data_IF_998150714271
#
_entry.id   IF_998150714271
#
_cell.length_a   1.000
_cell.length_b   1.000
_cell.length_c   1.000
_cell.angle_alpha   90.00
_cell.angle_beta   90.00
_cell.angle_gamma   90.00
#
_symmetry.space_group_name_H-M   'P 1'
#
loop_
_entity.id
_entity.type
_entity.pdbx_description
1 polymer ?
#
# COMPACT_ATOMS: atom_id res chain seq x y z
N UNK A 1 9.07 -7.72 4.53
CA UNK A 1 10.50 -6.88 4.05
C UNK A 1 10.64 -5.92 4.85
N UNK A 2 12.44 -5.49 5.07
CA UNK A 2 12.36 -4.05 5.70
C UNK A 2 12.52 -2.43 4.81
N UNK A 3 12.54 -1.70 4.89
CA UNK A 3 12.52 -0.77 4.41
C UNK A 3 13.65 -0.50 3.47
N UNK A 4 15.28 -1.20 4.20
CA UNK A 4 16.33 -0.87 3.57
C UNK A 4 16.58 -2.54 2.38
N UNK A 5 15.52 -3.26 2.59
CA UNK A 5 15.55 -4.08 1.91
C UNK A 5 14.86 -3.53 0.38
N UNK A 6 13.77 -2.99 0.21
CA UNK A 6 13.10 -2.43 -0.88
C UNK A 6 13.70 -1.50 -1.50
N UNK A 7 14.71 -0.09 -0.72
CA UNK A 7 15.76 0.28 -1.31
C UNK A 7 17.02 -0.29 -1.59
N UNK A 8 17.40 -1.22 -1.40
CA UNK A 8 18.33 -2.20 -2.14
C UNK A 8 17.98 -2.61 -3.46
N UNK A 9 16.64 -2.91 -3.37
CA UNK A 9 16.08 -3.59 -4.67
C UNK A 9 15.77 -2.96 -6.32
N UNK A 10 15.48 -1.77 -5.36
CA UNK A 10 15.33 -0.29 -5.94
C UNK A 10 16.04 0.16 -7.00
N UNK A 11 17.61 -0.15 -6.32
CA UNK A 11 18.89 0.86 -6.50
C UNK A 11 19.06 0.22 -7.32
N UNK A 12 18.80 -1.14 -7.29
CA UNK A 12 19.77 -2.28 -8.29
C UNK A 12 18.47 -2.61 -9.24
N UNK A 13 17.29 -1.75 -9.45
CA UNK A 13 16.40 -2.23 -10.23
C UNK A 13 15.81 -3.93 -10.61
N UNK A 14 15.98 -4.72 -9.39
CA UNK A 14 15.74 -6.09 -9.06
C UNK A 14 14.54 -6.02 -9.41
N UNK A 15 13.58 -6.15 -10.73
CA UNK A 15 11.99 -6.19 -10.70
C UNK A 15 11.58 -5.02 -11.12
N UNK A 16 10.48 -5.07 -11.91
CA UNK A 16 9.41 -3.75 -12.09
C UNK A 16 8.68 -3.23 -11.39
N UNK A 17 8.29 -4.35 -10.15
CA UNK A 17 7.78 -3.95 -9.35
C UNK A 17 8.07 -4.27 -8.11
N UNK A 18 7.99 -3.57 -6.75
CA UNK A 18 8.05 -4.36 -5.39
C UNK A 18 7.14 -4.37 -4.37
N UNK A 19 6.76 -5.64 -4.19
CA UNK A 19 5.82 -5.30 -2.52
C UNK A 19 6.63 -5.07 -1.84
N UNK A 20 5.45 -3.70 -1.14
CA UNK A 20 6.18 -3.29 0.15
C UNK A 20 5.15 -4.46 1.45
N UNK A 21 5.40 -5.29 2.32
CA UNK A 21 4.41 -6.01 2.97
C UNK A 21 4.41 -5.06 4.22
N UNK A 22 3.35 -4.66 4.57
CA UNK A 22 2.81 -3.40 5.22
C UNK A 22 3.11 -3.98 6.52
N UNK A 23 2.87 -4.93 7.43
CA UNK A 23 2.77 -5.44 8.44
C UNK A 23 4.16 -5.54 8.52
N UNK A 24 5.40 -5.94 8.22
CA UNK A 24 6.20 -6.18 8.07
C UNK A 24 7.17 -4.93 8.54
N UNK A 25 7.14 -3.84 7.98
CA UNK A 25 7.56 -2.46 7.77
C UNK A 25 7.33 -1.69 9.40
N UNK A 26 6.50 -2.52 10.43
CA UNK A 26 5.75 -2.08 11.22
C UNK A 26 5.15 -0.66 11.09
N UNK A 27 5.96 0.66 11.08
CA UNK A 27 4.97 1.90 11.31
C UNK A 27 5.10 2.46 9.51
N UNK A 28 3.22 2.76 9.81
CA UNK A 28 3.02 3.61 8.69
C UNK A 28 3.44 4.24 7.49
N UNK A 29 4.43 5.26 8.25
CA UNK A 29 5.46 5.92 8.06
C UNK A 29 6.58 5.69 6.83
N UNK A 30 6.93 3.93 7.43
CA UNK A 30 7.91 3.19 6.50
C UNK A 30 7.19 2.70 5.30
N UNK A 31 5.75 2.78 5.26
CA UNK A 31 4.98 2.32 4.16
C UNK A 31 5.29 3.17 2.99
N UNK A 32 4.72 5.07 3.50
CA UNK A 32 4.96 6.40 2.50
C UNK A 32 6.03 6.21 2.38
N UNK A 33 7.35 5.54 2.64
CA UNK A 33 8.07 6.22 2.78
C UNK A 33 8.87 5.14 1.75
N UNK A 34 8.99 3.78 1.65
CA UNK A 34 8.63 3.09 0.88
C UNK A 34 8.05 3.36 -0.55
N UNK A 35 7.03 3.27 -0.76
CA UNK A 35 6.37 3.73 -1.96
C UNK A 35 6.77 5.02 -2.87
N UNK A 36 7.07 6.48 -1.64
CA UNK A 36 7.16 7.50 -2.24
C UNK A 36 9.04 6.79 -2.92
N UNK A 37 9.93 6.15 -1.94
CA UNK A 37 11.17 6.04 -2.76
C UNK A 37 10.93 4.71 -4.07
N UNK A 38 10.50 4.00 -4.13
CA UNK A 38 10.30 3.55 -5.59
C UNK A 38 9.76 3.94 -6.34
N UNK A 39 8.70 4.98 -6.12
CA UNK A 39 8.45 5.86 -6.90
C UNK A 39 9.50 7.13 -7.54
N UNK A 40 10.53 7.39 -6.90
CA UNK A 40 11.68 8.27 -7.09
C UNK A 40 12.74 7.89 -8.09
N UNK A 41 12.77 6.51 -7.92
CA UNK A 41 13.75 5.90 -9.05
C UNK A 41 12.78 5.14 -10.24
N UNK A 42 11.80 4.90 -9.97
CA UNK A 42 11.10 4.57 -11.10
C UNK A 42 10.55 3.27 -11.03
N UNK A 43 10.45 2.88 -10.00
CA UNK A 43 10.31 0.88 -9.54
C UNK A 43 8.50 1.44 -9.25
N UNK A 44 7.95 0.17 -9.80
CA UNK A 44 6.70 0.34 -8.99
C UNK A 44 6.03 -0.41 -7.74
N UNK A 45 5.37 0.32 -7.17
CA UNK A 45 5.01 0.10 -5.71
C UNK A 45 3.66 -0.86 -5.91
N UNK A 46 3.78 -1.75 -4.77
CA UNK A 46 2.92 -2.70 -4.50
C UNK A 46 2.32 -2.52 -3.29
N UNK A 47 1.47 -1.61 -2.55
CA UNK A 47 1.45 -1.59 -1.32
C UNK A 47 0.21 -3.41 -0.89
N UNK A 48 1.36 -4.08 -0.35
CA UNK A 48 0.76 -5.12 0.26
C UNK A 48 -0.29 -5.57 1.32
N UNK A 49 0.06 -6.47 1.91
CA UNK A 49 -0.20 -7.24 3.64
C UNK A 49 -0.18 -8.24 3.56
N UNK A 50 -1.26 -8.66 4.18
CA UNK A 50 -1.40 -10.07 4.61
C UNK A 50 -3.26 -10.51 4.77
N UNK A 51 -3.62 -11.43 4.88
CA UNK A 51 -5.34 -11.97 5.05
C UNK A 51 -5.09 -11.97 6.19
N UNK A 52 -4.27 -11.85 7.30
CA UNK A 52 -4.41 -12.44 8.61
C UNK A 52 -4.28 -11.04 9.35
N UNK A 53 -4.41 -9.69 8.46
CA UNK A 53 -4.41 -8.49 9.44
C UNK A 53 -6.10 -8.68 9.92
N UNK A 54 -6.15 -6.72 9.75
CA UNK A 54 -7.68 -6.60 10.31
C UNK A 54 -8.03 -5.42 9.32
N UNK A 55 -9.25 -5.26 9.18
CA UNK A 55 -9.99 -4.26 8.44
C UNK A 55 -9.58 -2.93 8.95
N UNK A 56 -9.06 -2.36 10.34
CA UNK A 56 -9.02 -1.34 10.49
C UNK A 56 -7.36 -0.87 10.34
N UNK A 57 -6.60 -2.13 10.15
CA UNK A 57 -4.99 -1.91 8.99
C UNK A 57 -5.60 -1.64 7.80
N UNK A 58 -6.16 -2.46 7.11
CA UNK A 58 -6.03 -2.18 5.84
C UNK A 58 -6.89 -1.20 5.37
N UNK A 59 -7.75 -0.57 5.82
CA UNK A 59 -8.35 0.92 5.54
C UNK A 59 -7.58 2.38 5.59
N UNK A 60 -6.48 2.03 7.00
CA UNK A 60 -5.03 2.78 7.29
C UNK A 60 -4.31 2.78 5.96
N UNK A 61 -3.70 1.33 5.76
CA UNK A 61 -2.82 0.93 4.80
C UNK A 61 -3.51 1.68 3.05
N UNK A 62 -4.79 1.50 3.20
CA UNK A 62 -4.94 1.83 1.65
C UNK A 62 -5.24 3.62 1.45
N UNK A 63 -5.20 4.06 3.00
CA UNK A 63 -5.21 5.82 2.91
C UNK A 63 -3.48 6.45 2.61
N UNK A 64 -2.81 5.26 2.92
CA UNK A 64 -1.25 5.84 2.85
C UNK A 64 -1.31 5.31 1.31
N UNK A 65 -1.86 4.21 1.03
CA UNK A 65 -1.40 3.94 -0.44
C UNK A 65 -1.85 4.74 -1.15
N UNK A 66 -3.13 5.60 -1.35
CA UNK A 66 -3.76 6.76 -2.04
C UNK A 66 -2.94 7.89 -2.04
N UNK A 67 -2.62 8.54 -0.40
CA UNK A 67 -1.76 9.75 -0.11
C UNK A 67 -0.67 9.45 -1.10
N UNK A 68 0.43 8.23 -1.06
CA UNK A 68 1.52 8.12 -1.87
C UNK A 68 1.19 7.82 -3.33
N UNK A 69 0.24 7.68 -3.83
CA UNK A 69 0.22 7.03 -5.05
C UNK A 69 0.67 6.36 -5.63
N UNK A 70 0.55 5.08 -4.44
CA UNK A 70 0.94 3.18 -4.89
C UNK A 70 0.32 2.79 -6.60
N UNK A 71 1.30 2.28 -7.25
CA UNK A 71 0.94 1.46 -8.53
C UNK A 71 -0.26 -0.09 -8.34
N UNK A 72 -0.18 -0.34 -7.01
CA UNK A 72 -1.27 -1.65 -6.59
C UNK A 72 -1.36 -1.30 -5.11
N UNK A 73 -2.77 -1.76 -4.53
CA UNK A 73 -2.76 -2.05 -3.56
C UNK A 73 -4.18 -3.65 -3.34
N UNK A 74 -3.32 -4.24 -2.46
CA UNK A 74 -3.97 -5.56 -1.63
C UNK A 74 -5.23 -5.05 -1.45
N UNK A 75 -6.23 -5.79 -1.97
CA UNK A 75 -7.81 -6.59 -1.21
C UNK A 75 -6.91 -7.44 -0.10
N UNK A 76 -7.96 -6.54 1.10
CA UNK A 76 -7.61 -7.58 2.53
C UNK A 76 -8.10 -7.21 3.82
N UNK A 77 -8.35 -7.56 4.51
CA UNK A 77 -8.04 -9.47 5.28
C UNK A 77 -8.81 -10.21 5.08
N UNK A 78 -8.57 -10.97 5.14
CA UNK A 78 -9.49 -12.45 4.53
C UNK A 78 -9.51 -13.40 3.36
N UNK A 79 -9.58 -14.75 3.41
CA UNK A 79 -9.51 -15.29 2.33
C UNK A 79 -10.71 -15.80 1.50
N UNK A 80 -11.89 -14.85 1.82
CA UNK A 80 -13.01 -14.78 1.22
C UNK A 80 -13.58 -14.16 -0.27
N UNK A 81 -12.07 -13.03 -0.51
CA UNK A 81 -11.88 -12.11 -1.44
C UNK A 81 -12.97 -11.13 -1.30
N UNK A 82 -14.52 -11.74 -1.16
CA UNK A 82 -15.38 -10.39 -1.18
C UNK A 82 -15.56 -8.98 -0.22
N UNK A 83 -15.05 -9.54 1.58
CA UNK A 83 -14.89 -8.69 2.12
C UNK A 83 -13.31 -7.93 2.41
N UNK A 84 -12.37 -8.78 1.55
CA UNK A 84 -11.56 -8.07 1.82
C UNK A 84 -11.55 -6.74 0.50
N UNK A 85 -12.07 -7.15 -0.54
CA UNK A 85 -12.21 -6.53 -2.02
C UNK A 85 -13.51 -5.40 -1.34
N UNK A 86 -14.40 -5.96 -0.83
CA UNK A 86 -15.31 -4.60 0.06
C UNK A 86 -14.34 -3.71 0.94
N UNK A 87 -13.75 -3.90 1.75
CA UNK A 87 -13.78 -2.86 2.41
C UNK A 87 -12.01 -1.81 2.05
N UNK A 88 -11.22 -2.24 1.06
CA UNK A 88 -10.36 -1.52 0.49
C UNK A 88 -10.72 -0.51 -0.08
N UNK A 89 -11.88 -1.30 -1.23
CA UNK A 89 -12.85 -0.44 -2.54
C UNK A 89 -13.35 0.25 -2.11
N UNK A 90 -14.29 0.67 -1.36
CA UNK A 90 -15.17 0.95 -0.25
C UNK A 90 -14.39 2.40 0.29
N UNK A 91 -13.50 2.25 0.81
CA UNK A 91 -13.02 3.37 2.03
C UNK A 91 -11.79 4.57 0.58
N UNK A 92 -11.23 3.46 -0.26
CA UNK A 92 -11.19 4.59 -1.56
C UNK A 92 -12.22 5.21 -1.77
N UNK A 93 -13.58 4.62 -2.42
CA UNK A 93 -14.39 5.62 -2.76
C UNK A 93 -14.48 6.43 -1.64
N UNK A 94 -14.53 6.34 -0.83
CA UNK A 94 -15.10 7.62 0.37
C UNK A 94 -13.70 8.34 0.65
N UNK A 95 -12.65 7.95 0.31
CA UNK A 95 -11.42 9.38 0.49
C UNK A 95 -11.75 9.83 -0.68
N UNK A 96 -11.82 9.49 -2.12
CA UNK A 96 -11.96 9.89 -3.46
C UNK A 96 -12.66 10.94 -2.96
N UNK A 97 -14.02 10.74 -2.83
CA UNK A 97 -15.66 11.27 -2.51
C UNK A 97 -14.96 12.48 -1.68
N UNK A 98 -14.45 12.27 -0.64
CA UNK A 98 -14.14 13.62 0.89
C UNK A 98 -13.01 14.46 0.00
N UNK A 99 -12.15 13.93 -0.61
CA UNK A 99 -10.89 14.77 -1.22
C UNK A 99 -11.46 15.21 -2.37
N UNK A 100 -12.07 14.99 -3.18
CA UNK A 100 -13.17 16.06 -4.52
C UNK A 100 -13.77 17.15 -3.58
N UNK A 101 -14.34 16.70 -2.89
CA UNK A 101 -15.75 17.97 -1.65
C UNK A 101 -14.69 19.21 -1.76
N UNK A 102 -13.29 19.36 -1.43
CA UNK A 102 -12.39 20.02 -0.47
C UNK A 102 -11.26 20.65 -1.54
N UNK A 103 -11.69 20.26 -3.17
CA UNK A 103 -10.92 20.51 -4.08
C UNK A 103 -11.00 22.08 -4.51
#
# INVERSE_FOLDING_TARGET
NTLEDIIYFADNKAGHVLQIKTPDLGGLNNIAEAILYCKSVGIGAYSGGTCNETNISAQATTNVAIACNADLCLAKPGMDVDSGYMIVNNEMERVIALSNSRK
#
